data_IF_610134244248
#
_entry.id   IF_610134244248
#
_cell.length_a   1.000
_cell.length_b   1.000
_cell.length_c   1.000
_cell.angle_alpha   90.00
_cell.angle_beta   90.00
_cell.angle_gamma   90.00
#
_symmetry.space_group_name_H-M   'P 1'
#
loop_
_entity.id
_entity.type
_entity.pdbx_description
1 polymer ?
#
# COMPACT_ATOMS: atom_id res chain seq x y z
N UNK A 1 2.47 6.39 -18.45
CA UNK A 1 2.85 5.61 -17.21
C UNK A 1 3.61 5.07 -16.83
N UNK A 2 4.61 4.06 -18.02
CA UNK A 2 5.74 3.77 -17.45
C UNK A 2 6.71 4.28 -17.67
N UNK A 3 6.87 5.82 -18.35
CA UNK A 3 7.85 6.31 -18.14
C UNK A 3 8.09 6.98 -17.37
N UNK A 4 7.08 7.60 -16.59
CA UNK A 4 7.09 8.56 -15.44
C UNK A 4 7.70 7.44 -14.25
N UNK A 5 7.61 6.24 -14.40
CA UNK A 5 8.05 5.21 -12.97
C UNK A 5 9.39 4.98 -13.37
N UNK A 6 9.87 4.92 -14.37
CA UNK A 6 11.18 5.16 -14.90
C UNK A 6 12.20 6.50 -14.73
N UNK A 7 12.01 7.52 -15.08
CA UNK A 7 11.70 8.47 -14.38
C UNK A 7 12.70 8.77 -12.82
N UNK A 8 10.84 8.57 -12.23
CA UNK A 8 11.23 8.43 -11.02
C UNK A 8 11.53 7.87 -9.82
N UNK A 9 12.11 6.21 -10.75
CA UNK A 9 12.71 5.55 -10.62
C UNK A 9 14.64 6.02 -10.32
N UNK A 10 14.64 6.71 -11.42
CA UNK A 10 15.92 7.44 -11.47
C UNK A 10 16.39 8.10 -10.77
N UNK A 11 15.45 9.01 -10.29
CA UNK A 11 15.55 10.21 -9.45
C UNK A 11 15.81 9.59 -7.97
N UNK A 12 14.65 8.77 -7.56
CA UNK A 12 15.11 7.91 -6.37
C UNK A 12 16.67 7.22 -6.20
N UNK A 13 16.67 6.75 -7.34
CA UNK A 13 18.52 5.85 -7.15
C UNK A 13 18.92 6.90 -6.92
N UNK A 14 19.55 8.25 -7.63
CA UNK A 14 20.68 9.35 -7.88
C UNK A 14 19.86 9.77 -6.19
N UNK A 15 19.06 10.07 -5.44
CA UNK A 15 18.53 10.82 -4.20
C UNK A 15 19.40 9.96 -3.05
N UNK A 16 19.28 8.53 -3.41
CA UNK A 16 19.72 7.17 -2.39
C UNK A 16 21.28 7.12 -2.80
N UNK A 17 21.88 7.46 -3.79
CA UNK A 17 23.12 7.42 -3.95
C UNK A 17 24.13 8.41 -3.18
N UNK A 18 23.23 9.73 -2.84
CA UNK A 18 24.27 10.67 -1.89
C UNK A 18 23.84 10.28 -0.78
N UNK A 19 23.33 9.48 0.28
CA UNK A 19 22.74 8.94 1.31
C UNK A 19 23.46 7.52 1.71
N UNK A 20 23.51 6.73 0.75
CA UNK A 20 23.87 5.51 1.35
C UNK A 20 26.07 5.59 1.61
N UNK A 21 26.03 4.64 2.09
CA UNK A 21 27.67 4.48 2.88
C UNK A 21 28.46 4.92 0.83
N UNK A 22 29.79 5.50 1.50
CA UNK A 22 30.46 6.18 0.18
C UNK A 22 31.16 4.95 -0.57
N UNK A 23 31.43 3.64 0.23
CA UNK A 23 31.79 2.61 -0.48
C UNK A 23 30.83 1.90 -1.93
N UNK A 24 29.39 2.27 -1.37
CA UNK A 24 28.64 1.66 -2.04
C UNK A 24 27.92 2.80 -2.95
N UNK A 25 28.40 4.07 -3.04
CA UNK A 25 27.67 5.10 -3.81
C UNK A 25 28.36 5.23 -5.80
N UNK A 26 27.17 4.97 -6.40
CA UNK A 26 26.92 4.87 -7.73
C UNK A 26 27.03 3.16 -7.85
N UNK A 27 27.05 2.62 -7.16
CA UNK A 27 26.83 0.66 -7.43
C UNK A 27 25.93 0.52 -7.73
N UNK A 28 24.29 1.20 -7.61
CA UNK A 28 22.87 0.84 -7.93
C UNK A 28 22.90 1.60 -8.89
N UNK A 29 22.49 0.43 -10.46
CA UNK A 29 22.27 1.14 -11.71
C UNK A 29 20.56 0.67 -12.14
N UNK A 30 20.11 1.48 -12.72
CA UNK A 30 18.87 1.38 -13.19
C UNK A 30 18.56 0.06 -13.78
N UNK A 31 19.53 -0.61 -14.74
CA UNK A 31 19.16 -1.49 -15.67
C UNK A 31 18.82 -2.87 -14.41
N UNK A 32 19.63 -2.56 -13.69
CA UNK A 32 19.78 -4.19 -12.79
C UNK A 32 17.94 -3.99 -11.83
N UNK A 33 17.63 -2.72 -11.38
CA UNK A 33 16.63 -2.71 -10.87
C UNK A 33 15.53 -2.71 -11.85
N UNK A 34 15.71 -2.45 -13.45
CA UNK A 34 14.48 -2.68 -14.21
C UNK A 34 14.44 -3.92 -14.63
N UNK A 35 15.46 -4.65 -14.63
CA UNK A 35 15.79 -6.13 -14.94
C UNK A 35 14.66 -7.33 -14.16
N UNK A 36 15.14 -6.66 -12.64
CA UNK A 36 14.24 -7.27 -11.84
C UNK A 36 12.95 -6.93 -11.61
N UNK A 37 12.18 -5.96 -11.75
CA UNK A 37 10.61 -5.63 -12.46
C UNK A 37 10.56 -6.54 -13.35
N UNK A 38 9.64 -7.65 -13.28
CA UNK A 38 8.63 -8.52 -13.98
C UNK A 38 7.71 -7.79 -14.59
N UNK A 39 7.68 -6.87 -15.16
CA UNK A 39 6.44 -5.79 -14.95
C UNK A 39 6.42 -4.53 -14.67
N UNK A 40 5.99 -4.23 -13.03
CA UNK A 40 5.12 -2.74 -12.90
C UNK A 40 6.94 -2.70 -11.67
N UNK A 41 7.81 -1.44 -12.48
CA UNK A 41 8.02 -0.82 -11.63
C UNK A 41 8.23 -0.06 -10.65
N UNK A 42 8.77 -0.57 -9.54
CA UNK A 42 8.27 -0.10 -8.12
C UNK A 42 9.65 0.53 -6.83
N UNK A 43 9.55 0.49 -5.90
CA UNK A 43 10.74 0.62 -4.94
C UNK A 43 11.03 -0.65 -4.32
N UNK A 44 10.10 -2.08 -3.85
CA UNK A 44 10.69 -3.11 -3.19
C UNK A 44 11.62 -3.63 -4.61
N UNK A 45 11.46 -3.53 -6.13
CA UNK A 45 12.81 -3.44 -6.66
C UNK A 45 13.91 -3.52 -6.23
N UNK A 46 14.34 -1.79 -6.36
CA UNK A 46 15.11 -1.39 -5.72
C UNK A 46 15.81 -1.90 -4.36
N UNK A 47 15.04 -2.00 -3.55
CA UNK A 47 14.82 -2.59 -2.09
C UNK A 47 15.72 -4.03 -2.08
N UNK A 48 15.68 -4.81 -3.59
CA UNK A 48 16.12 -5.98 -3.12
C UNK A 48 17.53 -6.01 -3.82
N UNK A 49 17.44 -4.50 -4.63
CA UNK A 49 19.08 -4.73 -5.62
C UNK A 49 19.85 -4.17 -4.43
N UNK A 50 19.46 -3.17 -3.45
CA UNK A 50 20.22 -2.65 -2.12
C UNK A 50 20.77 -4.20 -1.57
N UNK A 51 19.73 -4.66 -1.33
CA UNK A 51 20.03 -6.35 -0.36
C UNK A 51 21.03 -6.89 -1.40
N UNK A 52 20.87 -7.27 -2.84
CA UNK A 52 21.88 -7.68 -3.69
C UNK A 52 23.29 -7.35 -3.30
N UNK A 53 23.74 -6.02 -3.27
CA UNK A 53 24.75 -5.24 -3.34
C UNK A 53 25.19 -4.85 -1.89
N UNK A 54 24.91 -5.62 -0.65
CA UNK A 54 24.94 -5.69 0.39
C UNK A 54 25.10 -4.53 0.89
N UNK A 55 24.22 -3.60 0.33
CA UNK A 55 24.36 -2.17 1.55
C UNK A 55 23.28 -2.15 2.68
N UNK A 56 22.08 -3.42 2.65
CA UNK A 56 21.31 -3.65 3.47
C UNK A 56 21.13 -5.08 3.59
N UNK A 57 20.98 -5.58 4.71
CA UNK A 57 20.68 -6.82 5.08
C UNK A 57 19.24 -7.32 4.57
N UNK A 58 18.53 -6.45 4.60
CA UNK A 58 16.79 -7.07 4.27
C UNK A 58 16.46 -5.63 3.68
N UNK A 59 14.90 -6.18 2.42
CA UNK A 59 14.35 -5.24 2.18
C UNK A 59 13.45 -4.04 3.09
N UNK A 60 13.22 -4.52 4.44
CA UNK A 60 12.86 -4.08 5.18
C UNK A 60 13.55 -2.73 5.61
N UNK A 61 14.88 -2.76 5.86
CA UNK A 61 15.78 -2.06 6.26
C UNK A 61 16.03 -0.94 4.82
N UNK A 62 15.62 -1.65 4.02
CA UNK A 62 15.94 -0.57 2.70
C UNK A 62 14.71 0.75 2.81
N UNK A 63 13.72 0.07 3.44
CA UNK A 63 12.65 1.04 3.31
C UNK A 63 12.52 1.89 4.72
N UNK A 64 12.88 1.30 5.73
CA UNK A 64 13.15 1.68 7.15
C UNK A 64 14.29 3.08 6.92
N UNK A 65 15.33 2.45 6.33
CA UNK A 65 16.41 3.65 6.20
C UNK A 65 16.49 4.80 5.15
N UNK A 66 15.71 4.14 3.66
CA UNK A 66 15.74 5.05 2.20
C UNK A 66 15.05 5.37 1.92
N UNK A 67 14.20 4.25 1.34
CA UNK A 67 13.02 4.06 0.61
C UNK A 67 11.79 5.18 0.31
N UNK A 68 11.64 5.12 1.99
CA UNK A 68 10.11 6.20 2.57
C UNK A 68 11.08 7.71 2.49
N UNK A 69 11.90 7.73 3.32
CA UNK A 69 12.48 9.22 4.13
C UNK A 69 13.18 9.62 2.74
N UNK A 70 13.80 9.15 1.21
CA UNK A 70 13.98 9.49 0.52
C UNK A 70 13.24 9.70 -0.82
N UNK A 71 11.91 8.62 -0.64
CA UNK A 71 10.97 9.07 -1.77
C UNK A 71 10.74 9.70 -2.71
N UNK A 72 10.89 9.76 -3.59
CA UNK A 72 10.30 11.11 -4.77
C UNK A 72 8.76 11.19 -5.14
N UNK A 73 8.10 12.17 -4.54
CA UNK A 73 6.57 11.87 -4.36
C UNK A 73 6.03 11.47 -5.55
N UNK A 74 4.83 11.08 -5.71
CA UNK A 74 3.89 10.43 -7.49
C UNK A 74 2.71 11.58 -7.04
N UNK A 75 2.46 12.12 -7.83
CA UNK A 75 1.29 12.39 -8.27
C UNK A 75 0.06 11.25 -8.47
N UNK A 76 -0.50 11.00 -7.43
CA UNK A 76 -1.89 10.31 -7.33
C UNK A 76 -3.08 11.03 -8.12
N UNK A 77 -3.44 10.33 -8.63
CA UNK A 77 -4.68 10.74 -9.02
C UNK A 77 -5.90 11.00 -7.46
N UNK A 78 -6.60 12.16 -7.74
CA UNK A 78 -7.63 12.02 -6.68
C UNK A 78 -8.41 11.23 -6.19
N UNK A 79 -8.67 11.28 -5.35
CA UNK A 79 -9.69 9.83 -4.22
C UNK A 79 -11.12 9.64 -5.06
N UNK A 80 -11.38 11.25 -5.77
CA UNK A 80 -12.73 11.05 -5.89
C UNK A 80 -13.14 10.25 -7.95
N UNK A 81 -12.05 11.03 -8.40
CA UNK A 81 -11.54 10.00 -10.08
C UNK A 81 -11.28 8.66 -9.32
N UNK A 82 -10.65 8.25 -8.53
CA UNK A 82 -10.20 6.85 -8.70
C UNK A 82 -11.33 6.04 -8.27
N UNK A 83 -12.10 6.47 -7.69
CA UNK A 83 -13.38 5.57 -6.92
C UNK A 83 -14.59 5.34 -8.03
N UNK A 84 -14.60 6.79 -9.06
CA UNK A 84 -15.47 7.11 -10.21
C UNK A 84 -14.81 6.14 -11.27
N UNK A 85 -13.82 5.73 -11.37
CA UNK A 85 -13.50 5.04 -12.14
C UNK A 85 -13.80 3.45 -12.32
N UNK A 86 -13.44 3.45 -10.94
CA UNK A 86 -13.50 1.88 -10.69
C UNK A 86 -15.03 1.48 -10.62
N UNK A 87 -15.84 2.40 -10.25
CA UNK A 87 -17.67 2.22 -10.48
C UNK A 87 -18.01 2.67 -12.01
N UNK A 88 -17.76 3.30 -12.57
CA UNK A 88 -17.36 3.27 -14.20
C UNK A 88 -17.14 1.73 -14.42
N UNK A 89 -16.30 1.38 -14.33
CA UNK A 89 -15.82 -0.25 -14.73
C UNK A 89 -16.53 -1.08 -14.11
N UNK A 90 -17.87 -0.65 -13.05
CA UNK A 90 -18.58 -1.53 -12.75
C UNK A 90 -17.95 -2.30 -11.47
N UNK A 91 -16.92 -1.70 -11.48
CA UNK A 91 -16.19 -2.65 -9.84
C UNK A 91 -16.36 -2.00 -8.56
N UNK A 92 -15.77 -2.58 -7.72
CA UNK A 92 -16.39 -2.04 -6.33
C UNK A 92 -15.41 -1.58 -5.51
N UNK A 93 -15.09 -0.29 -5.53
CA UNK A 93 -13.90 0.25 -4.89
C UNK A 93 -13.62 0.19 -3.41
N UNK A 94 -12.38 -0.18 -2.39
CA UNK A 94 -12.68 -0.76 -1.36
C UNK A 94 -10.89 -0.14 -1.13
N UNK A 95 -11.04 0.93 0.43
CA UNK A 95 -9.98 1.51 0.84
C UNK A 95 -8.92 0.28 1.66
N UNK A 96 -8.07 0.17 0.82
CA UNK A 96 -7.27 -0.72 1.66
C UNK A 96 -6.59 -0.27 2.51
N UNK A 97 -6.06 -1.31 3.71
CA UNK A 97 -5.09 -0.92 4.46
C UNK A 97 -5.39 0.30 5.72
N UNK A 98 -6.34 0.80 5.82
CA UNK A 98 -6.76 2.52 6.27
C UNK A 98 -6.07 2.51 7.36
N UNK A 99 -5.51 1.41 8.30
CA UNK A 99 -4.74 2.14 9.57
C UNK A 99 -3.09 2.34 9.14
N UNK A 100 -2.94 1.72 7.89
CA UNK A 100 -1.48 1.53 7.61
C UNK A 100 -0.84 2.65 6.76
N UNK A 101 0.38 3.22 6.90
CA UNK A 101 1.42 3.68 6.03
C UNK A 101 0.77 5.30 5.70
N UNK A 102 1.72 6.03 4.56
CA UNK A 102 1.16 7.52 4.77
C UNK A 102 -0.14 8.31 4.00
N UNK A 103 -0.97 7.01 3.63
CA UNK A 103 -2.11 7.63 3.09
C UNK A 103 -3.39 6.73 3.36
N UNK A 104 -3.23 6.45 5.05
CA UNK A 104 -3.97 5.79 6.20
C UNK A 104 -5.19 6.92 6.17
N UNK A 105 -6.31 6.70 6.83
CA UNK A 105 -7.20 7.61 7.82
C UNK A 105 -6.59 7.71 8.70
N UNK A 106 -5.71 6.85 9.43
CA UNK A 106 -5.28 7.40 11.14
C UNK A 106 -3.28 7.28 10.43
N UNK A 107 -2.85 8.48 10.66
CA UNK A 107 -1.94 8.96 9.84
C UNK A 107 -1.05 10.09 11.42
N UNK A 108 -0.73 9.96 12.16
CA UNK A 108 -0.19 11.38 13.18
C UNK A 108 0.41 11.69 12.47
N UNK A 109 1.80 11.99 11.50
CA UNK A 109 2.68 12.12 11.15
C UNK A 109 2.08 13.57 9.73
N UNK A 110 0.76 13.14 9.54
CA UNK A 110 0.17 14.09 8.69
C UNK A 110 -1.04 14.85 8.98
N UNK A 111 -1.35 14.86 10.59
CA UNK A 111 -1.88 15.21 11.57
C UNK A 111 -3.47 14.77 11.55
N UNK A 112 -3.65 13.25 11.20
CA UNK A 112 -5.00 12.31 10.75
C UNK A 112 -4.96 11.45 12.03
N UNK A 113 -5.57 12.05 13.06
CA UNK A 113 -5.53 10.73 14.15
C UNK A 113 -6.61 10.06 14.22
N UNK A 114 -7.35 9.08 15.34
CA UNK A 114 -8.26 8.57 15.06
C UNK A 114 -9.43 8.63 15.21
N UNK A 115 -9.79 9.98 15.61
CA UNK A 115 -10.91 11.09 15.87
C UNK A 115 -10.98 11.30 14.19
N UNK A 116 -10.41 11.75 13.33
CA UNK A 116 -10.77 11.94 12.27
C UNK A 116 -11.02 11.35 10.79
N UNK A 117 -10.82 10.12 11.79
CA UNK A 117 -11.42 9.00 10.38
C UNK A 117 -12.70 8.73 10.12
N UNK A 118 -13.90 8.38 11.03
CA UNK A 118 -15.48 8.62 11.09
C UNK A 118 -15.58 9.47 9.84
N UNK A 119 -15.19 10.47 10.04
CA UNK A 119 -15.64 11.96 8.90
C UNK A 119 -14.60 12.29 7.54
N UNK A 120 -13.37 11.13 7.45
CA UNK A 120 -12.73 11.17 6.21
C UNK A 120 -13.05 9.89 5.61
N UNK A 121 -13.89 9.05 6.72
CA UNK A 121 -14.46 7.44 5.55
C UNK A 121 -15.80 8.06 4.94
N UNK A 122 -16.74 8.73 6.07
CA UNK A 122 -17.71 9.66 5.31
C UNK A 122 -17.61 10.22 4.22
N UNK A 123 -17.23 11.31 4.27
CA UNK A 123 -16.20 11.96 2.92
C UNK A 123 -16.07 10.92 1.51
N UNK A 124 -15.62 9.80 2.16
CA UNK A 124 -15.09 8.52 0.82
C UNK A 124 -16.73 7.98 0.55
N UNK A 125 -17.27 7.52 1.35
CA UNK A 125 -18.81 6.50 1.17
C UNK A 125 -19.04 7.55 0.28
N UNK A 126 -19.59 9.05 0.45
CA UNK A 126 -20.68 9.92 -0.29
C UNK A 126 -19.91 10.02 -1.60
N UNK A 127 -18.41 10.20 -1.85
CA UNK A 127 -18.04 9.87 -3.27
C UNK A 127 -18.35 8.67 -4.01
N UNK A 128 -18.91 7.53 -3.05
CA UNK A 128 -18.94 6.41 -3.89
C UNK A 128 -17.89 4.33 -3.37
N UNK A 129 -17.33 5.40 -2.16
CA UNK A 129 -16.72 3.63 -1.79
C UNK A 129 -17.55 2.98 -1.46
N UNK A 130 -16.94 1.94 -1.54
CA UNK A 130 -18.21 0.49 -1.22
C UNK A 130 -17.39 -0.36 -0.18
N UNK A 131 -16.30 -0.58 0.24
CA UNK A 131 -16.15 -1.29 1.48
C UNK A 131 -14.61 -1.03 1.61
N UNK A 132 -14.12 -1.44 2.54
CA UNK A 132 -13.19 -0.86 3.94
C UNK A 132 -12.92 -2.14 4.11
N UNK A 133 -10.74 -2.31 4.12
CA UNK A 133 -9.92 -3.31 4.77
C UNK A 133 -10.28 -3.49 5.97
N UNK A 134 -10.75 -4.47 6.69
CA UNK A 134 -10.63 -3.90 8.45
C UNK A 134 -9.90 -5.63 8.85
N UNK A 135 -9.93 -6.63 8.29
CA UNK A 135 -9.22 -7.58 8.61
C UNK A 135 -7.38 -7.52 7.47
N UNK A 136 -6.27 -7.22 8.73
CA UNK A 136 -5.50 -6.80 7.66
C UNK A 136 -4.19 -6.91 8.76
N UNK A 137 -3.00 -7.60 8.74
CA UNK A 137 -1.87 -7.80 9.83
C UNK A 137 -1.83 -6.33 10.42
N UNK A 138 -1.50 -5.05 9.74
CA UNK A 138 -1.51 -4.06 10.88
C UNK A 138 -2.82 -3.84 11.61
N UNK A 139 -3.47 -4.16 11.14
CA UNK A 139 -5.05 -3.83 11.92
C UNK A 139 -5.04 -4.73 13.35
N UNK A 140 -4.40 -6.16 12.79
CA UNK A 140 -4.28 -7.17 13.69
C UNK A 140 -3.47 -6.83 14.81
N UNK A 141 -2.06 -6.48 14.96
CA UNK A 141 -0.84 -6.09 15.52
C UNK A 141 -1.24 -5.05 16.44
N UNK A 142 -2.02 -4.34 16.04
CA UNK A 142 -2.72 -3.23 16.85
C UNK A 142 -3.63 -2.99 17.57
N UNK A 143 -4.52 -4.65 17.34
CA UNK A 143 -5.98 -4.45 18.33
C UNK A 143 -7.24 -3.42 17.75
N UNK A 144 -6.94 -3.17 16.22
CA UNK A 144 -7.28 -2.29 15.60
C UNK A 144 -8.67 -2.85 14.53
N UNK A 145 -8.94 -4.14 14.48
CA UNK A 145 -9.79 -4.50 13.37
C UNK A 145 -11.19 -4.65 14.14
N UNK A 146 -11.80 -4.31 15.29
CA UNK A 146 -13.03 -4.14 15.66
C UNK A 146 -13.32 -3.06 15.24
N UNK A 147 -12.24 -1.68 15.57
CA UNK A 147 -12.59 -0.47 15.42
C UNK A 147 -13.15 -0.38 14.01
N UNK A 148 -12.43 -1.01 12.62
CA UNK A 148 -12.39 -0.64 11.49
C UNK A 148 -13.66 -1.64 11.31
N UNK A 149 -14.54 -2.62 12.24
CA UNK A 149 -15.50 -2.98 11.10
C UNK A 149 -16.33 -1.97 12.04
N UNK A 150 -16.40 -1.39 12.93
CA UNK A 150 -17.48 -0.70 13.63
C UNK A 150 -17.63 0.30 12.45
N UNK A 151 -16.47 1.32 12.19
CA UNK A 151 -16.65 2.37 11.01
C UNK A 151 -17.21 1.97 10.01
N UNK A 152 -16.91 0.48 9.04
CA UNK A 152 -17.52 0.05 8.29
C UNK A 152 -19.13 -0.14 8.09
N UNK A 153 -19.35 -1.08 9.27
CA UNK A 153 -20.48 -1.17 9.90
C UNK A 153 -21.63 0.32 9.58
N UNK A 154 -21.13 1.05 10.39
CA UNK A 154 -22.06 2.47 10.38
C UNK A 154 -22.13 3.27 9.34
N UNK A 155 -21.34 2.83 7.97
CA UNK A 155 -21.43 3.35 6.83
C UNK A 155 -22.24 2.51 5.82
N UNK A 156 -22.43 1.48 6.20
CA UNK A 156 -22.84 0.11 5.46
C UNK A 156 -21.88 -0.28 4.16
N UNK A 157 -20.32 -0.14 4.57
CA UNK A 157 -19.43 -0.37 4.11
C UNK A 157 -19.42 -1.81 3.44
N UNK A 158 -18.64 -2.05 2.60
CA UNK A 158 -18.29 -3.87 2.82
C UNK A 158 -17.01 -4.52 3.09
N UNK A 159 -17.33 -5.02 4.53
CA UNK A 159 -16.19 -5.36 5.39
C UNK A 159 -15.37 -6.47 4.50
N UNK A 160 -13.91 -6.10 4.40
CA UNK A 160 -12.61 -6.63 3.66
C UNK A 160 -11.88 -7.18 4.06
N UNK A 161 -10.84 -8.29 3.93
CA UNK A 161 -9.09 -7.92 4.62
C UNK A 161 -8.96 -8.67 3.40
N UNK A 162 -6.89 -8.83 3.71
CA UNK A 162 -6.36 -9.10 3.00
C UNK A 162 -4.48 -9.46 3.89
N UNK A 163 -4.24 -10.31 3.16
CA UNK A 163 -2.82 -10.74 3.72
C UNK A 163 -1.72 -9.52 2.96
N UNK A 164 -2.20 -8.91 1.75
CA UNK A 164 -1.48 -8.15 0.78
C UNK A 164 -0.26 -9.03 0.46
N UNK A 165 -0.39 -10.49 0.09
CA UNK A 165 0.62 -11.33 0.10
C UNK A 165 1.35 -10.81 -1.51
N UNK A 166 3.01 -10.50 -1.10
CA UNK A 166 3.91 -9.96 -2.25
C UNK A 166 5.04 -11.34 -2.47
N UNK A 167 4.40 -12.66 -2.44
CA UNK A 167 4.91 -13.45 -2.92
C UNK A 167 6.28 -13.94 -2.28
N UNK A 168 7.20 -15.16 -2.35
CA UNK A 168 7.87 -16.10 -1.92
C UNK A 168 9.52 -14.98 -1.72
N UNK A 169 9.75 -14.37 -2.50
CA UNK A 169 10.71 -12.92 -2.21
C UNK A 169 11.00 -11.71 -1.50
N UNK A 170 9.63 -12.18 -0.79
CA UNK A 170 9.34 -11.02 0.68
C UNK A 170 9.70 -11.75 2.23
N UNK A 171 9.27 -10.73 2.68
CA UNK A 171 9.85 -11.13 4.09
C UNK A 171 8.83 -12.34 5.13
N UNK A 172 7.38 -11.76 4.11
CA UNK A 172 6.00 -13.20 4.37
C UNK A 172 6.68 -14.69 4.32
N UNK A 173 5.80 -15.01 4.81
CA UNK A 173 6.07 -16.74 5.33
C UNK A 173 4.97 -16.79 4.37
N UNK A 174 5.19 -17.73 3.58
CA UNK A 174 4.16 -18.27 2.64
C UNK A 174 3.05 -18.89 3.50
N UNK A 175 2.93 -19.56 4.64
CA UNK A 175 1.47 -20.12 5.62
C UNK A 175 1.07 -19.00 5.95
N UNK A 176 1.13 -17.98 5.79
CA UNK A 176 -0.25 -16.21 5.19
C UNK A 176 -0.63 -16.31 4.20
N UNK A 177 -0.73 -17.24 3.11
CA UNK A 177 -1.22 -16.86 2.19
C UNK A 177 -2.93 -17.85 2.35
N UNK A 178 -3.90 -16.80 1.88
CA UNK A 178 -5.23 -17.29 2.36
C UNK A 178 -5.61 -17.70 3.44
N UNK A 179 -5.04 -17.15 4.86
CA UNK A 179 -5.15 -16.66 6.17
C UNK A 179 -6.02 -15.96 6.67
N UNK A 180 -6.40 -14.71 5.64
CA UNK A 180 -6.92 -13.66 6.03
C UNK A 180 -8.64 -14.07 6.40
N UNK A 181 -8.84 -14.38 7.93
CA UNK A 181 -10.74 -14.54 7.97
C UNK A 181 -11.54 -13.99 7.82
N UNK A 182 -12.42 -14.31 6.96
CA UNK A 182 -13.31 -13.47 6.55
C UNK A 182 -15.04 -13.90 6.23
N UNK A 183 -15.97 -13.27 7.07
CA UNK A 183 -17.25 -14.18 7.22
C UNK A 183 -18.12 -14.11 5.82
N UNK A 184 -18.84 -15.29 5.51
CA UNK A 184 -19.60 -15.55 4.22
C UNK A 184 -19.96 -14.53 3.13
N UNK A 185 -20.87 -13.77 4.69
CA UNK A 185 -21.51 -12.13 4.34
C UNK A 185 -21.00 -11.54 3.70
N UNK A 186 -19.39 -11.14 3.41
CA UNK A 186 -18.61 -10.73 2.89
C UNK A 186 -18.78 -10.84 1.40
N UNK A 187 -19.34 -12.16 0.89
CA UNK A 187 -19.47 -12.38 -1.00
C UNK A 187 -20.70 -12.02 -0.74
N UNK A 188 -21.95 -12.41 -0.24
CA UNK A 188 -23.34 -12.09 -0.39
C UNK A 188 -23.32 -10.56 -0.54
N UNK A 189 -23.05 -9.34 0.46
CA UNK A 189 -22.72 -8.26 0.10
C UNK A 189 -21.54 -7.67 -1.14
N UNK A 190 -20.56 -8.12 -1.27
CA UNK A 190 -20.50 -7.90 -2.83
C UNK A 190 -21.16 -8.26 -4.34
N UNK A 191 -21.82 -9.73 -4.17
CA UNK A 191 -22.56 -9.92 -5.18
C UNK A 191 -23.66 -8.86 -5.17
N UNK A 192 -24.05 -8.01 -3.70
CA UNK A 192 -25.20 -7.42 -4.29
C UNK A 192 -24.87 -5.86 -4.68
N UNK A 193 -23.46 -5.87 -4.75
CA UNK A 193 -23.43 -4.47 -5.48
C UNK A 193 -22.68 -4.46 -6.81
N UNK A 194 -22.11 -5.62 -7.24
CA UNK A 194 -21.68 -6.17 -8.09
C UNK A 194 -22.50 -6.33 -9.07
N UNK A 195 -22.62 -5.79 -10.05
CA UNK A 195 -23.57 -5.77 -11.54
C UNK A 195 -22.73 -6.04 -12.94
#
# INVERSE_FOLDING_TARGET
MTETRENRMLQLIERVNQVIPQKFQGAIKFENVKRAAEGVLARPHLAREMVRLGIVSSTYQAFERYLVKYNIERENLDVQTAISLVRESKGVPVMAHPGERSYSLICPEKGRLPENAPVLLEELNTMGLLGLECHYPYHERMGTVSYFINLAENLDLIVTGSRDFHGFNSHQKVNIFGTTKMEPEFFERFQAVWN
#
